data_IF_647712702665
#
_entry.id   IF_647712702665
#
_cell.length_a   1.000
_cell.length_b   1.000
_cell.length_c   1.000
_cell.angle_alpha   90.00
_cell.angle_beta   90.00
_cell.angle_gamma   90.00
#
_symmetry.space_group_name_H-M   'P 1'
#
loop_
_entity.id
_entity.type
_entity.pdbx_description
1 polymer ?
#
# COMPACT_ATOMS: atom_id res chain seq x y z
N UNK A 1 11.88 6.25 -31.91
CA UNK A 1 10.41 6.78 -30.82
C UNK A 1 10.87 5.86 -29.75
N UNK A 2 10.81 6.63 -28.59
CA UNK A 2 9.84 8.24 -27.83
C UNK A 2 10.24 9.06 -27.31
N UNK A 3 10.56 10.53 -27.70
CA UNK A 3 10.22 11.53 -27.44
C UNK A 3 9.35 12.49 -26.58
N UNK A 4 8.51 11.86 -25.61
CA UNK A 4 7.24 12.31 -25.67
C UNK A 4 6.71 11.86 -24.25
N UNK A 5 7.72 11.76 -22.80
CA UNK A 5 7.47 11.49 -21.85
C UNK A 5 7.16 12.98 -21.16
N UNK A 6 6.77 13.64 -20.84
CA UNK A 6 6.21 14.76 -20.28
C UNK A 6 6.38 14.25 -19.19
N UNK A 7 7.19 14.56 -18.12
CA UNK A 7 6.80 14.29 -16.54
C UNK A 7 5.49 15.76 -16.07
N UNK A 8 4.34 15.52 -15.79
CA UNK A 8 3.46 15.75 -15.19
C UNK A 8 3.90 16.35 -13.81
N UNK A 9 4.14 17.70 -13.10
CA UNK A 9 4.16 17.67 -11.62
C UNK A 9 3.13 17.85 -11.02
N UNK A 10 2.56 16.84 -10.18
CA UNK A 10 1.24 16.65 -9.93
C UNK A 10 1.76 17.64 -8.54
N UNK A 11 -0.02 18.10 -8.60
CA UNK A 11 -0.12 19.48 -7.58
C UNK A 11 0.19 19.36 -6.09
N UNK A 12 -0.35 17.60 -5.62
CA UNK A 12 -0.10 17.23 -4.82
C UNK A 12 1.26 16.41 -4.81
N UNK A 13 2.28 16.72 -3.72
CA UNK A 13 3.36 16.23 -3.07
C UNK A 13 3.04 14.91 -2.41
N UNK A 14 4.06 13.77 -2.23
CA UNK A 14 4.17 12.60 -1.61
C UNK A 14 3.72 13.29 0.73
N UNK A 15 5.02 14.58 0.28
CA UNK A 15 4.97 15.45 1.76
C UNK A 15 3.95 15.95 2.09
N UNK A 16 2.98 16.06 1.21
CA UNK A 16 1.62 17.16 2.05
C UNK A 16 0.69 15.50 2.33
N UNK A 17 0.73 14.39 1.76
CA UNK A 17 -0.10 12.95 1.97
C UNK A 17 0.21 12.84 2.97
N UNK A 18 1.67 12.81 3.48
CA UNK A 18 2.01 12.41 4.27
C UNK A 18 2.06 12.69 5.34
N UNK A 19 1.95 14.15 5.66
CA UNK A 19 1.71 15.24 7.06
C UNK A 19 -0.06 15.39 7.06
N UNK A 20 -0.74 14.78 5.99
CA UNK A 20 -2.02 14.43 5.93
C UNK A 20 -3.04 13.23 6.82
N UNK A 21 -2.22 12.29 6.56
CA UNK A 21 -2.25 11.25 7.35
C UNK A 21 -1.41 11.12 8.83
N UNK A 22 -0.36 12.36 9.21
CA UNK A 22 0.39 12.33 10.56
C UNK A 22 1.51 10.48 10.52
N UNK A 23 1.58 9.96 9.09
CA UNK A 23 2.23 8.85 8.84
C UNK A 23 3.28 9.03 7.63
N UNK A 24 4.51 8.34 8.10
CA UNK A 24 5.32 8.14 6.72
C UNK A 24 5.00 6.92 5.62
N UNK A 25 4.62 7.32 4.55
CA UNK A 25 4.18 6.04 3.73
C UNK A 25 4.88 5.23 3.32
N UNK A 26 4.50 3.53 3.20
CA UNK A 26 5.11 2.59 3.18
C UNK A 26 4.45 1.68 2.18
N UNK A 27 5.35 0.21 1.90
CA UNK A 27 4.89 -0.91 1.62
C UNK A 27 5.49 -1.97 2.17
N UNK A 28 4.34 -2.61 2.78
CA UNK A 28 4.56 -4.30 3.06
C UNK A 28 4.44 -5.14 1.76
N UNK A 29 5.97 -5.76 1.18
CA UNK A 29 5.63 -6.36 0.25
C UNK A 29 5.43 -8.17 1.12
N UNK A 30 4.52 -8.87 1.15
CA UNK A 30 5.08 -10.08 1.48
C UNK A 30 4.74 -10.98 0.48
N UNK A 31 5.94 -12.23 0.48
CA UNK A 31 6.39 -12.80 -0.69
C UNK A 31 6.40 -14.33 0.10
N UNK A 32 6.06 -15.26 -1.07
CA UNK A 32 6.40 -16.56 -0.66
C UNK A 32 5.08 -17.21 -1.22
N UNK A 33 6.13 -19.38 -1.09
CA UNK A 33 4.96 -20.06 -1.62
C UNK A 33 4.01 -20.04 -1.21
N UNK A 34 2.69 -20.53 -1.88
CA UNK A 34 1.21 -20.83 -1.73
C UNK A 34 1.03 -21.72 -0.49
N UNK A 35 0.11 -21.70 0.07
CA UNK A 35 0.18 -22.03 1.97
C UNK A 35 1.54 -21.33 2.87
N UNK A 36 2.17 -20.57 2.21
CA UNK A 36 3.49 -20.19 3.24
C UNK A 36 2.74 -19.37 4.02
N UNK A 37 1.11 -18.83 4.63
CA UNK A 37 0.57 -17.73 5.67
C UNK A 37 0.55 -16.32 5.11
N UNK A 38 1.21 -15.71 3.90
CA UNK A 38 0.81 -14.43 3.55
C UNK A 38 0.23 -13.78 3.97
N UNK A 39 -1.07 -14.42 3.54
CA UNK A 39 -2.43 -13.78 3.78
C UNK A 39 -2.75 -13.92 5.38
N UNK A 40 -2.57 -14.55 5.91
CA UNK A 40 -2.32 -14.43 7.87
C UNK A 40 -1.74 -13.83 8.19
N UNK A 41 -0.92 -13.55 7.83
CA UNK A 41 0.72 -12.41 8.35
C UNK A 41 -0.48 -10.85 7.76
N UNK A 42 -0.34 -10.81 6.71
CA UNK A 42 -0.89 -9.76 6.17
C UNK A 42 -2.29 -9.32 6.89
N UNK A 43 -3.66 -10.42 6.80
CA UNK A 43 -4.26 -9.09 8.01
C UNK A 43 -4.81 -9.20 9.27
N UNK A 44 -3.53 -9.59 9.89
CA UNK A 44 -3.10 -9.54 11.07
C UNK A 44 -2.17 -7.71 11.31
N UNK A 45 -1.77 -8.13 10.78
CA UNK A 45 -0.93 -6.71 10.30
C UNK A 45 -2.09 -5.61 10.34
N UNK A 46 -2.44 -5.32 9.18
CA UNK A 46 -3.92 -5.02 8.95
C UNK A 46 -4.60 -4.69 10.06
N UNK A 47 -5.05 -5.56 10.73
CA UNK A 47 -5.80 -5.07 11.96
C UNK A 47 -5.34 -4.40 13.23
N UNK A 48 -4.27 -4.73 13.20
CA UNK A 48 -3.10 -3.73 14.03
C UNK A 48 -2.68 -2.54 13.68
N UNK A 49 -2.48 -2.41 12.61
CA UNK A 49 -2.50 -1.00 12.09
C UNK A 49 -3.79 -0.27 12.32
N UNK A 50 -5.21 -0.83 12.09
CA UNK A 50 -6.46 -0.11 12.25
C UNK A 50 -6.47 -0.23 14.09
N UNK A 51 -6.08 -1.12 15.12
CA UNK A 51 -5.85 -0.46 16.53
C UNK A 51 -5.47 0.70 16.38
N UNK A 52 -4.33 0.79 16.21
CA UNK A 52 -3.16 1.54 16.41
C UNK A 52 -3.96 3.25 15.52
N UNK A 53 -4.76 3.13 14.48
CA UNK A 53 -5.35 4.57 14.07
C UNK A 53 -4.53 4.71 13.09
N UNK A 54 -3.88 3.59 12.16
CA UNK A 54 -3.05 3.82 11.16
C UNK A 54 -3.52 3.53 10.06
N UNK A 55 -3.26 4.66 9.23
CA UNK A 55 -4.13 4.20 7.39
C UNK A 55 -3.73 2.98 6.71
N UNK A 56 -4.25 2.21 6.29
CA UNK A 56 -3.20 1.00 5.86
C UNK A 56 -4.62 0.43 4.37
N UNK A 57 -4.11 -0.51 3.61
CA UNK A 57 -5.06 -0.80 3.14
C UNK A 57 -4.22 -2.24 2.88
N UNK A 58 -4.92 -3.48 2.76
CA UNK A 58 -4.79 -4.89 2.22
C UNK A 58 -4.89 -4.88 0.62
N UNK A 59 -4.16 -5.26 -0.19
CA UNK A 59 -4.08 -5.68 -1.37
C UNK A 59 -3.55 -6.99 -1.54
N UNK A 60 -4.54 -8.12 -1.64
CA UNK A 60 -4.12 -9.09 -1.36
C UNK A 60 -5.01 -9.95 -2.97
N UNK A 61 -4.72 -11.25 -3.63
CA UNK A 61 -4.74 -11.58 -4.69
C UNK A 61 -6.26 -11.93 -4.99
N UNK A 62 -6.93 -12.27 -3.55
CA UNK A 62 -8.28 -12.66 -3.72
C UNK A 62 -8.93 -11.58 -4.01
N UNK A 63 -8.95 -9.83 -3.16
CA UNK A 63 -9.26 -8.70 -3.47
C UNK A 63 -9.06 -8.32 -4.70
N UNK A 64 -8.01 -8.35 -5.53
CA UNK A 64 -7.25 -7.19 -6.48
C UNK A 64 -8.23 -8.39 -7.79
N UNK A 65 -8.28 -9.44 -7.58
CA UNK A 65 -9.05 -10.58 -8.75
C UNK A 65 -10.26 -10.32 -8.77
N UNK A 66 -11.26 -10.18 -7.87
CA UNK A 66 -12.52 -9.72 -7.68
C UNK A 66 -12.81 -8.41 -8.07
N UNK A 67 -12.03 -7.39 -8.58
CA UNK A 67 -12.21 -6.02 -8.92
C UNK A 67 -12.25 -5.33 -8.00
#
# INVERSE_FOLDING_TARGET
MSSNIVWHEHHVTREERSAQKNQKPCVLWFTGLSGAGKSTVANAVESLLLEKQRHSYLLDGDNVRLG
#
